data_IF_148090253751
#
_entry.id   IF_148090253751
#
_cell.length_a   1.000
_cell.length_b   1.000
_cell.length_c   1.000
_cell.angle_alpha   90.00
_cell.angle_beta   90.00
_cell.angle_gamma   90.00
#
_symmetry.space_group_name_H-M   'P 1'
#
loop_
_entity.id
_entity.type
_entity.pdbx_description
1 polymer ?
#
# COMPACT_ATOMS: atom_id res chain seq x y z
N UNK A 1 39.93 -8.24 5.59
CA UNK A 1 39.39 -7.88 4.30
C UNK A 1 39.19 -6.29 3.90
N UNK A 2 39.40 -5.50 2.83
CA UNK A 2 38.75 -4.12 2.32
C UNK A 2 37.72 -4.30 2.33
N UNK A 3 36.78 -3.61 3.04
CA UNK A 3 35.34 -3.13 2.02
C UNK A 3 34.85 -3.29 0.71
N UNK A 4 36.04 -2.48 0.31
CA UNK A 4 36.13 -2.20 -1.29
C UNK A 4 36.35 -3.60 -2.32
N UNK A 5 36.84 -4.84 -1.41
CA UNK A 5 36.79 -5.99 -2.35
C UNK A 5 35.36 -6.59 -2.43
N UNK A 6 34.70 -6.73 -1.57
CA UNK A 6 32.98 -6.86 -1.71
C UNK A 6 32.13 -6.61 -3.28
N UNK A 7 32.51 -5.62 -3.12
CA UNK A 7 31.34 -4.55 -4.28
C UNK A 7 31.62 -5.11 -5.30
N UNK A 8 33.22 -5.13 -5.82
CA UNK A 8 33.97 -5.91 -6.68
C UNK A 8 33.88 -6.96 -7.31
N UNK A 9 33.48 -7.97 -6.15
CA UNK A 9 33.38 -9.33 -6.29
C UNK A 9 31.96 -9.72 -7.06
N UNK A 10 30.77 -9.00 -6.30
CA UNK A 10 29.74 -9.16 -6.69
C UNK A 10 29.20 -8.79 -8.08
N UNK A 11 30.41 -7.33 -8.91
CA UNK A 11 30.10 -6.81 -9.69
C UNK A 11 30.26 -7.76 -10.73
N UNK A 12 31.54 -8.72 -10.25
CA UNK A 12 31.89 -9.83 -11.18
C UNK A 12 31.19 -10.93 -11.20
N UNK A 13 30.43 -11.32 -10.40
CA UNK A 13 29.17 -12.14 -10.67
C UNK A 13 28.06 -11.57 -10.67
N UNK A 14 27.67 -10.18 -11.62
CA UNK A 14 26.68 -10.47 -11.74
C UNK A 14 25.25 -9.60 -11.18
N UNK A 15 26.10 -9.44 -9.59
CA UNK A 15 25.26 -9.24 -9.01
C UNK A 15 24.49 -7.52 -9.42
N UNK A 16 23.44 -6.92 -8.77
CA UNK A 16 22.89 -5.36 -8.81
C UNK A 16 22.09 -5.32 -7.32
N UNK A 17 22.21 -3.83 -6.73
CA UNK A 17 21.71 -3.47 -5.87
C UNK A 17 20.41 -3.12 -6.02
N UNK A 18 19.70 -4.36 -5.60
CA UNK A 18 17.82 -3.96 -5.76
C UNK A 18 17.30 -3.70 -4.30
N UNK A 19 16.23 -3.29 -4.90
CA UNK A 19 15.20 -3.11 -3.50
C UNK A 19 14.52 -4.37 -2.91
N UNK A 20 14.76 -4.57 -1.93
CA UNK A 20 14.20 -5.99 -1.63
C UNK A 20 12.70 -5.87 -1.31
N UNK A 21 12.14 -7.08 -1.80
CA UNK A 21 10.58 -7.00 -1.68
C UNK A 21 9.73 -7.20 0.00
N UNK A 22 9.35 -6.62 0.29
CA UNK A 22 8.71 -6.43 2.00
C UNK A 22 8.07 -8.06 2.43
N UNK A 23 8.13 -8.96 2.46
CA UNK A 23 6.96 -9.70 2.98
C UNK A 23 7.61 -9.75 4.74
N UNK A 24 5.93 -9.05 4.66
CA UNK A 24 5.90 -10.01 6.95
C UNK A 24 5.76 -11.53 6.91
N UNK A 25 6.69 -11.38 8.30
CA UNK A 25 6.91 -13.13 8.56
C UNK A 25 5.78 -13.83 8.58
N UNK A 26 4.29 -12.85 9.40
CA UNK A 26 2.95 -13.49 9.43
C UNK A 26 2.30 -14.07 8.35
N UNK A 27 2.94 -13.55 6.99
CA UNK A 27 1.98 -14.00 5.81
C UNK A 27 1.92 -15.64 5.58
N UNK A 28 0.53 -16.03 5.89
CA UNK A 28 0.37 -17.24 5.95
C UNK A 28 0.28 -17.19 4.32
N UNK A 29 0.90 -17.55 3.31
CA UNK A 29 1.36 -18.02 1.74
C UNK A 29 0.65 -19.39 1.48
N UNK A 30 0.35 -20.12 2.42
CA UNK A 30 -0.29 -21.59 1.92
C UNK A 30 -1.99 -21.10 2.24
N UNK A 31 -2.17 -20.65 3.06
CA UNK A 31 -3.87 -20.02 3.50
C UNK A 31 -4.07 -18.81 2.36
N UNK A 32 -3.18 -18.13 1.88
CA UNK A 32 -3.37 -17.26 1.08
C UNK A 32 -3.66 -18.01 -0.68
N UNK A 33 -2.89 -18.82 -0.96
CA UNK A 33 -2.87 -19.59 -1.67
C UNK A 33 -4.41 -20.60 -2.11
N UNK A 34 -4.45 -20.76 -0.59
CA UNK A 34 -5.97 -21.73 -0.95
C UNK A 34 -7.28 -20.93 -1.11
N UNK A 35 -7.18 -19.90 -0.56
CA UNK A 35 -8.39 -18.75 -0.88
C UNK A 35 -8.72 -18.61 -1.89
N UNK A 36 -7.60 -18.09 -2.51
CA UNK A 36 -7.31 -17.51 -4.00
C UNK A 36 -8.19 -19.00 -5.05
N UNK A 37 -7.63 -20.17 -4.69
CA UNK A 37 -7.81 -21.09 -5.53
C UNK A 37 -9.38 -21.76 -5.48
N UNK A 38 -10.07 -22.01 -3.85
CA UNK A 38 -10.74 -22.40 -3.69
C UNK A 38 -12.13 -21.34 -3.52
N UNK A 39 -11.86 -20.40 -2.53
CA UNK A 39 -12.74 -19.50 -1.76
C UNK A 39 -13.34 -18.83 -2.83
N UNK A 40 -12.31 -17.58 -3.48
CA UNK A 40 -12.85 -17.12 -4.51
C UNK A 40 -13.88 -17.38 -5.57
N UNK A 41 -13.54 -18.33 -6.17
CA UNK A 41 -14.05 -18.86 -6.93
C UNK A 41 -16.14 -18.98 -7.02
N UNK A 42 -15.43 -19.46 -5.85
CA UNK A 42 -17.20 -19.75 -4.71
C UNK A 42 -18.00 -17.99 -4.61
N UNK A 43 -17.09 -17.35 -4.15
CA UNK A 43 -17.61 -15.91 -4.17
C UNK A 43 -18.17 -15.55 -5.47
N UNK A 44 -16.90 -15.77 -6.58
CA UNK A 44 -17.72 -15.27 -7.87
C UNK A 44 -18.98 -15.58 -8.41
N UNK A 45 -18.85 -16.80 -7.85
CA UNK A 45 -20.17 -18.02 -8.54
C UNK A 45 -21.08 -17.34 -8.10
N UNK A 46 -21.23 -17.32 -6.56
CA UNK A 46 -22.41 -17.02 -6.12
C UNK A 46 -22.78 -15.09 -6.56
N UNK A 47 -21.91 -14.37 -6.49
CA UNK A 47 -22.37 -12.89 -7.21
C UNK A 47 -22.31 -13.04 -8.61
N UNK A 48 -21.99 -13.84 -9.18
CA UNK A 48 -22.74 -14.08 -11.09
C UNK A 48 -24.20 -14.28 -10.77
N UNK A 49 -24.18 -15.45 -9.51
CA UNK A 49 -25.75 -15.84 -9.20
C UNK A 49 -27.04 -14.68 -9.24
N UNK A 50 -26.35 -14.05 -8.27
CA UNK A 50 -27.13 -12.77 -8.08
C UNK A 50 -26.99 -11.42 -8.62
N UNK A 51 -26.21 -11.01 -9.64
CA UNK A 51 -26.32 -10.68 -10.41
C UNK A 51 -25.25 -9.19 -9.27
N UNK A 52 -24.61 -9.24 -8.98
CA UNK A 52 -23.97 -8.40 -8.08
C UNK A 52 -22.60 -8.25 -7.95
N UNK A 53 -21.73 -7.10 -8.04
CA UNK A 53 -20.42 -6.56 -8.16
C UNK A 53 -19.88 -6.97 -6.97
N UNK A 54 -18.54 -7.00 -6.90
CA UNK A 54 -17.43 -7.56 -5.83
C UNK A 54 -16.79 -6.74 -5.59
N UNK A 55 -17.09 -5.45 -4.60
CA UNK A 55 -16.57 -4.68 -4.18
C UNK A 55 -14.96 -5.04 -3.03
N UNK A 56 -13.66 -4.60 -3.78
CA UNK A 56 -12.56 -4.47 -2.64
C UNK A 56 -12.55 -3.25 -1.82
N UNK A 57 -12.58 -3.41 -0.82
CA UNK A 57 -12.49 -2.53 0.24
C UNK A 57 -11.21 -2.02 1.42
N UNK A 58 -10.58 -0.90 0.99
CA UNK A 58 -9.55 -1.17 2.35
C UNK A 58 -9.68 0.43 2.77
N UNK A 59 -8.93 0.63 3.66
CA UNK A 59 -8.55 2.08 4.40
C UNK A 59 -7.47 2.54 4.49
N UNK A 60 -7.38 3.76 4.12
CA UNK A 60 -5.87 4.63 4.01
C UNK A 60 -5.86 5.95 4.25
N UNK A 61 -4.73 6.17 5.34
CA UNK A 61 -4.71 7.38 6.29
C UNK A 61 -3.70 7.91 4.84
N UNK A 62 -4.38 9.15 4.62
CA UNK A 62 -3.64 10.32 3.71
C UNK A 62 -2.98 11.39 4.53
N UNK A 63 -1.92 11.70 4.88
CA UNK A 63 -1.08 12.42 5.40
C UNK A 63 -0.13 13.66 4.49
N UNK A 64 -0.40 14.90 4.93
CA UNK A 64 0.33 15.91 3.60
C UNK A 64 1.87 15.60 3.70
N UNK A 65 2.43 14.78 4.35
CA UNK A 65 4.00 14.65 4.63
C UNK A 65 4.18 13.33 3.76
N UNK A 66 4.97 13.35 2.58
CA UNK A 66 5.78 11.83 2.12
C UNK A 66 6.58 11.45 3.04
N UNK A 67 6.36 9.95 3.31
CA UNK A 67 7.02 9.38 4.30
C UNK A 67 8.38 8.81 3.76
N UNK A 68 8.71 8.96 2.63
CA UNK A 68 9.71 8.77 2.03
C UNK A 68 10.21 10.16 0.99
N UNK A 69 10.74 10.44 2.10
CA UNK A 69 11.67 11.98 1.52
C UNK A 69 12.92 11.70 0.81
N UNK A 70 13.35 12.32 -0.34
CA UNK A 70 14.89 12.11 -1.08
C UNK A 70 14.88 13.60 -1.38
N UNK A 71 16.10 14.59 -1.41
CA UNK A 71 16.67 15.73 -1.62
C UNK A 71 17.87 15.44 -2.25
N UNK A 72 18.70 16.50 -3.13
CA UNK A 72 19.58 16.50 -3.73
C UNK A 72 20.45 17.32 -2.81
N UNK A 73 21.73 16.70 -2.74
CA UNK A 73 22.95 17.46 -1.89
C UNK A 73 24.32 17.40 -2.96
N UNK A 74 25.32 18.25 -2.74
CA UNK A 74 26.20 17.90 -4.00
C UNK A 74 27.01 17.03 -3.58
N UNK A 75 27.64 15.96 -4.57
CA UNK A 75 28.17 14.65 -4.43
C UNK A 75 29.72 15.26 -3.31
N UNK A 76 29.72 14.58 -2.42
CA UNK A 76 31.08 14.46 -1.41
C UNK A 76 30.58 15.57 -0.19
N UNK A 77 30.07 16.22 -0.08
CA UNK A 77 29.54 17.14 1.07
C UNK A 77 28.56 16.30 2.01
N UNK A 78 28.63 16.58 3.21
CA UNK A 78 28.14 16.49 4.51
C UNK A 78 26.70 17.42 4.75
N UNK A 79 26.50 18.26 4.12
CA UNK A 79 25.20 19.03 3.69
C UNK A 79 24.16 18.56 3.17
N UNK A 80 22.87 18.20 4.36
CA UNK A 80 21.56 17.61 3.74
C UNK A 80 21.13 18.62 3.64
N UNK A 81 19.85 18.49 2.61
CA UNK A 81 19.07 19.53 2.40
C UNK A 81 18.22 19.61 3.69
N UNK A 82 18.08 21.04 3.90
CA UNK A 82 16.60 21.36 5.15
C UNK A 82 15.66 21.52 4.39
N UNK A 83 14.76 20.60 5.04
CA UNK A 83 12.97 20.73 4.60
C UNK A 83 12.56 21.37 5.96
N UNK A 84 11.99 22.99 5.78
CA UNK A 84 11.17 23.44 6.33
C UNK A 84 9.37 23.16 6.27
N UNK A 85 9.15 22.41 7.10
CA UNK A 85 7.35 21.64 7.26
C UNK A 85 7.05 22.30 8.85
N UNK A 86 5.49 22.32 8.83
CA UNK A 86 4.61 23.12 9.78
C UNK A 86 5.05 21.45 10.62
N UNK A 87 5.14 21.67 12.22
CA UNK A 87 4.86 20.87 13.07
C UNK A 87 3.48 19.80 13.25
N UNK A 88 2.72 20.95 12.89
CA UNK A 88 1.38 20.34 12.27
C UNK A 88 1.00 19.15 11.41
N UNK A 89 0.90 18.18 11.66
CA UNK A 89 0.02 17.10 10.84
C UNK A 89 -0.96 16.88 10.11
N UNK A 90 -1.41 17.26 9.28
CA UNK A 90 -3.03 16.76 8.66
C UNK A 90 -2.66 15.16 8.18
N UNK A 91 -3.81 14.90 9.56
CA UNK A 91 -4.05 13.58 8.58
C UNK A 91 -5.64 13.63 8.26
N UNK A 92 -5.84 13.27 7.27
CA UNK A 92 -7.22 12.24 6.76
C UNK A 92 -7.39 10.93 6.67
N UNK A 93 -8.38 10.59 6.94
CA UNK A 93 -8.78 8.32 6.93
C UNK A 93 -9.63 8.73 5.64
N UNK A 94 -9.52 8.19 4.52
CA UNK A 94 -10.01 7.43 3.63
C UNK A 94 -10.96 6.33 3.29
N UNK A 95 -11.52 6.01 2.64
CA UNK A 95 -11.86 4.44 2.71
C UNK A 95 -11.95 4.55 0.55
N UNK A 96 -11.55 3.23 0.28
CA UNK A 96 -11.84 3.05 -1.22
C UNK A 96 -12.44 1.98 -1.39
N UNK A 97 -13.23 1.84 -2.52
CA UNK A 97 -13.59 0.94 -2.67
C UNK A 97 -13.41 0.87 -4.75
N UNK A 98 -12.98 -0.75 -5.11
CA UNK A 98 -12.85 -0.60 -6.53
C UNK A 98 -13.26 -2.23 -6.94
N UNK A 99 -14.06 -2.27 -7.90
CA UNK A 99 -14.80 -3.61 -8.44
C UNK A 99 -13.55 -3.81 -9.30
N UNK A 100 -13.67 -5.47 -9.96
CA UNK A 100 -13.10 -5.80 -11.03
C UNK A 100 -13.57 -5.76 -12.96
N UNK A 101 -14.78 -4.01 -12.66
CA UNK A 101 -15.09 -3.68 -13.53
C UNK A 101 -14.16 -2.58 -14.06
N UNK A 102 -14.07 -1.88 -12.69
CA UNK A 102 -12.79 -0.42 -12.73
C UNK A 102 -13.86 0.56 -12.04
N UNK A 103 -15.25 0.19 -11.32
CA UNK A 103 -15.84 1.20 -10.61
C UNK A 103 -15.17 1.36 -9.63
N UNK A 104 -15.16 2.67 -9.13
CA UNK A 104 -14.57 3.28 -7.90
C UNK A 104 -15.54 4.03 -7.07
N UNK A 105 -14.93 3.70 -5.77
CA UNK A 105 -16.08 5.05 -5.01
C UNK A 105 -15.13 5.22 -3.56
N UNK A 106 -14.95 6.17 -3.35
CA UNK A 106 -13.82 6.78 -2.25
C UNK A 106 -14.40 7.92 -1.48
N UNK A 107 -14.35 7.76 0.22
CA UNK A 107 -14.99 8.80 0.38
C UNK A 107 -13.60 9.44 1.87
N UNK A 108 -13.58 10.20 2.28
CA UNK A 108 -12.61 11.25 2.93
C UNK A 108 -13.30 11.37 4.69
N UNK A 109 -12.69 11.18 5.44
CA UNK A 109 -12.83 11.75 6.72
C UNK A 109 -11.86 12.15 7.46
N UNK A 110 -12.11 13.25 8.35
CA UNK A 110 -11.52 14.45 9.34
C UNK A 110 -11.44 13.20 9.94
N UNK A 111 -11.79 12.19 11.03
CA UNK A 111 -12.25 11.75 11.97
C UNK A 111 -11.75 10.13 11.70
N UNK A 112 -11.09 8.92 12.28
CA UNK A 112 -11.29 7.84 12.26
C UNK A 112 -12.33 7.05 11.80
N UNK A 113 -12.30 6.40 11.39
CA UNK A 113 -13.56 5.25 10.61
C UNK A 113 -14.26 4.89 11.73
N UNK A 114 -15.46 5.22 11.87
CA UNK A 114 -16.32 4.52 12.70
C UNK A 114 -17.74 3.36 12.26
N UNK A 115 -18.13 2.97 12.43
CA UNK A 115 -18.80 1.85 12.04
C UNK A 115 -20.10 2.35 11.71
N UNK A 116 -20.17 4.09 12.05
CA UNK A 116 -21.18 4.59 11.19
C UNK A 116 -20.97 5.14 10.20
N UNK A 117 -20.56 5.58 10.45
CA UNK A 117 -19.57 6.03 8.76
C UNK A 117 -18.80 4.79 7.51
N UNK A 118 -18.71 3.86 7.87
CA UNK A 118 -18.54 2.39 7.44
C UNK A 118 -19.81 2.43 6.59
N UNK A 119 -21.03 2.26 7.53
CA UNK A 119 -22.58 2.19 6.93
C UNK A 119 -22.97 3.16 6.16
N UNK A 120 -22.56 4.23 6.40
CA UNK A 120 -22.84 5.43 5.27
C UNK A 120 -22.21 5.59 3.70
N UNK A 121 -20.60 5.01 4.20
CA UNK A 121 -20.04 4.71 2.92
C UNK A 121 -20.70 3.58 2.01
N UNK A 122 -21.30 2.46 2.82
CA UNK A 122 -21.77 1.35 2.09
C UNK A 122 -22.80 1.62 1.60
N UNK A 123 -23.90 2.21 1.92
CA UNK A 123 -24.95 3.11 1.36
C UNK A 123 -24.84 4.49 0.18
N UNK A 124 -23.83 4.11 0.02
CA UNK A 124 -23.10 5.11 -1.09
C UNK A 124 -22.87 4.59 -1.96
N UNK A 125 -22.09 3.39 -2.22
CA UNK A 125 -21.68 2.74 -2.94
C UNK A 125 -22.67 1.44 -3.67
N UNK A 126 -23.95 1.52 -3.12
CA UNK A 126 -24.69 0.58 -3.45
C UNK A 126 -25.72 1.42 -4.01
#
# INVERSE_FOLDING_TARGET
>A
MPISTVGYYLAKWKFTSKKPIKRAYERKDKATKAWLEEEYPKIKKEAKKDNADIWWCDETACQNLANNLKGYAPIGTHNKPILEHSAKRFKINMISAITNTGKSMFSLYDESIKIDSFIEFCKKVI
#
